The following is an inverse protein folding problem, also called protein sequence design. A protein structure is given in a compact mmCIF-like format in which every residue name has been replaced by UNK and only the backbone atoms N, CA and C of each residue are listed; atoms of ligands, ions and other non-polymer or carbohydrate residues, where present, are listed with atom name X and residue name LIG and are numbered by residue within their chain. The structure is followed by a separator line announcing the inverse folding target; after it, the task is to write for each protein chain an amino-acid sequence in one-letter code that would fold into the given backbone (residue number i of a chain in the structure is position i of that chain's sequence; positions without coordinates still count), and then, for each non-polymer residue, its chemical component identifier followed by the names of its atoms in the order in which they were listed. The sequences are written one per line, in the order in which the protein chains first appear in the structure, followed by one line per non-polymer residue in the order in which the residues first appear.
data_IF_183258317824
#
_entry.id   IF_183258317824
#
_cell.length_a   1.000
_cell.length_b   1.000
_cell.length_c   1.000
_cell.angle_alpha   90.00
_cell.angle_beta   90.00
_cell.angle_gamma   90.00
#
_symmetry.space_group_name_H-M   'P 1'
#
loop_
_entity.id
_entity.type
_entity.pdbx_description
1 polymer ?
#
# COMPACT_ATOMS: atom_id res chain seq x y z
N UNK A 1 14.41 -6.76 2.75
CA UNK A 1 14.17 -7.44 3.99
C UNK A 1 12.41 -8.28 3.99
N UNK A 2 13.05 -9.76 4.01
CA UNK A 2 11.91 -10.43 4.22
C UNK A 2 11.23 -10.25 5.07
N UNK A 3 10.32 -9.99 5.97
CA UNK A 3 9.22 -9.88 6.77
C UNK A 3 8.32 -10.99 7.55
N UNK A 4 7.36 -11.19 8.00
CA UNK A 4 6.60 -12.53 8.37
C UNK A 4 5.18 -12.31 7.39
N UNK A 5 4.88 -10.78 6.66
CA UNK A 5 3.59 -10.82 6.23
C UNK A 5 4.18 -11.02 4.46
N UNK A 6 5.64 -11.17 4.21
CA UNK A 6 6.02 -11.50 2.77
C UNK A 6 6.10 -12.83 2.88
N UNK A 7 6.21 -13.76 3.86
CA UNK A 7 6.98 -15.36 4.06
C UNK A 7 5.81 -15.85 3.47
N UNK A 8 6.25 -16.61 2.40
CA UNK A 8 6.13 -17.71 1.32
C UNK A 8 5.31 -17.46 0.40
N UNK A 9 5.33 -16.24 0.10
CA UNK A 9 4.86 -15.30 -1.22
C UNK A 9 6.04 -15.82 -2.21
N UNK A 10 5.37 -15.84 -3.56
CA UNK A 10 6.18 -16.20 -5.14
C UNK A 10 6.20 -14.67 -5.24
N UNK A 11 7.73 -14.00 -5.73
CA UNK A 11 7.56 -13.25 -6.30
C UNK A 11 8.04 -13.26 -7.90
N UNK A 12 8.18 -12.53 -9.21
CA UNK A 12 8.35 -12.37 -10.42
C UNK A 12 9.95 -12.67 -10.64
N UNK A 13 10.42 -13.26 -11.52
CA UNK A 13 11.86 -13.24 -12.12
C UNK A 13 12.41 -11.90 -12.03
N UNK A 14 12.37 -10.77 -11.60
CA UNK A 14 12.49 -9.26 -11.83
C UNK A 14 13.19 -9.05 -10.61
N UNK A 15 12.99 -10.21 -9.41
CA UNK A 15 13.45 -9.66 -8.31
C UNK A 15 14.78 -10.44 -7.42
N UNK A 16 16.04 -10.00 -7.67
CA UNK A 16 16.91 -10.92 -6.68
C UNK A 16 16.94 -11.21 -5.33
N UNK A 17 17.23 -12.32 -4.97
CA UNK A 17 17.47 -12.72 -3.64
C UNK A 17 18.72 -12.61 -2.82
N UNK A 18 19.15 -12.29 -1.71
CA UNK A 18 20.31 -12.51 -0.67
C UNK A 18 19.93 -13.75 0.34
N UNK A 19 20.52 -14.51 0.17
CA UNK A 19 20.40 -15.48 1.58
C UNK A 19 21.60 -15.13 2.01
N UNK A 20 21.83 -14.23 3.38
CA UNK A 20 22.71 -14.21 4.40
C UNK A 20 22.45 -14.94 5.23
N UNK A 21 23.98 -15.28 5.89
CA UNK A 21 23.98 -15.59 7.35
C UNK A 21 23.28 -15.00 8.51
N UNK A 22 22.47 -16.02 9.53
CA UNK A 22 21.69 -15.39 10.51
C UNK A 22 21.88 -13.84 11.04
N UNK A 23 22.75 -13.34 11.66
CA UNK A 23 23.19 -12.13 11.78
C UNK A 23 23.98 -11.08 10.63
N UNK A 24 23.38 -11.03 9.73
CA UNK A 24 24.01 -10.29 8.65
C UNK A 24 23.23 -9.51 7.74
N UNK A 25 21.81 -10.03 7.68
CA UNK A 25 20.62 -9.85 6.94
C UNK A 25 20.12 -8.36 7.20
N UNK A 26 20.15 -8.15 8.44
CA UNK A 26 19.89 -6.78 8.80
C UNK A 26 20.57 -5.36 8.23
N UNK A 27 21.99 -5.87 8.72
CA UNK A 27 22.99 -5.13 7.92
C UNK A 27 23.42 -4.69 6.41
N UNK A 28 23.40 -5.83 6.08
CA UNK A 28 23.56 -6.11 4.52
C UNK A 28 22.36 -5.07 3.94
N UNK A 29 21.09 -5.16 4.38
CA UNK A 29 20.10 -4.29 4.33
C UNK A 29 20.07 -2.97 4.54
N UNK A 30 20.56 -2.60 5.80
CA UNK A 30 20.56 -1.19 5.81
C UNK A 30 22.06 -0.83 4.99
N UNK A 31 23.17 -1.08 5.29
CA UNK A 31 23.59 -0.55 3.95
C UNK A 31 23.32 -0.58 2.55
N UNK A 32 22.93 -1.54 1.74
CA UNK A 32 22.33 -1.27 0.71
C UNK A 32 21.02 -0.50 0.48
N UNK A 33 20.29 -0.17 1.70
CA UNK A 33 19.63 1.07 1.99
C UNK A 33 20.23 2.31 1.80
N UNK A 34 21.07 2.27 2.31
CA UNK A 34 22.09 3.71 2.18
C UNK A 34 22.17 4.59 0.76
N UNK A 35 22.30 5.98 1.28
CA UNK A 35 23.04 6.24 -0.04
C UNK A 35 24.08 5.69 -0.66
N UNK A 36 25.00 5.53 -0.26
CA UNK A 36 26.60 4.94 -0.55
C UNK A 36 26.07 3.46 -1.26
N UNK A 37 25.38 2.65 -0.60
CA UNK A 37 24.85 1.89 -0.97
C UNK A 37 23.83 1.75 -2.36
N UNK A 38 23.25 2.44 -2.17
CA UNK A 38 22.02 3.05 -3.60
C UNK A 38 22.82 3.54 -4.73
N UNK A 39 24.42 3.91 -4.53
CA UNK A 39 24.77 4.54 -5.47
C UNK A 39 25.90 3.39 -6.08
N UNK A 40 26.19 2.55 -5.57
CA UNK A 40 27.13 1.50 -6.21
C UNK A 40 26.08 0.70 -7.01
N UNK A 41 24.64 0.64 -6.34
CA UNK A 41 23.65 -0.80 -7.27
C UNK A 41 23.51 0.32 -8.23
N UNK A 42 23.35 1.53 -8.62
CA UNK A 42 22.87 1.93 -9.48
C UNK A 42 24.14 2.13 -10.50
N UNK A 43 25.42 2.37 -10.40
CA UNK A 43 26.70 2.14 -10.95
C UNK A 43 26.50 0.99 -11.45
N UNK A 44 26.37 -0.13 -10.80
CA UNK A 44 26.59 -1.70 -11.47
C UNK A 44 24.79 -2.23 -12.24
N UNK A 45 24.19 -1.45 -12.68
CA UNK A 45 23.10 -1.51 -13.16
C UNK A 45 23.47 -0.87 -14.85
N UNK A 46 22.26 -1.91 -15.72
CA UNK A 46 22.87 -1.44 -16.87
C UNK A 46 21.35 -1.44 -17.63
N UNK A 47 21.19 -1.41 -18.98
CA UNK A 47 19.84 -0.69 -19.53
C UNK A 47 19.78 0.67 -20.11
N UNK A 48 19.32 1.06 -21.02
CA UNK A 48 19.08 2.13 -21.35
C UNK A 48 17.30 2.70 -21.14
N UNK A 49 16.22 2.10 -21.14
CA UNK A 49 14.84 1.89 -20.78
C UNK A 49 14.12 1.70 -19.63
N UNK A 50 14.95 -0.02 -19.17
CA UNK A 50 14.43 -0.74 -18.06
C UNK A 50 16.04 -0.95 -17.64
N UNK A 51 16.40 -0.05 -16.21
CA UNK A 51 17.56 -0.75 -15.64
C UNK A 51 17.45 -2.26 -14.95
N UNK A 52 18.33 -3.03 -15.21
CA UNK A 52 18.77 -4.56 -14.40
C UNK A 52 20.39 -4.48 -14.08
N UNK A 53 20.13 -5.57 -12.63
CA UNK A 53 21.29 -5.79 -11.96
C UNK A 53 21.22 -7.10 -11.96
N UNK A 54 22.13 -8.14 -12.35
CA UNK A 54 22.39 -9.43 -12.40
C UNK A 54 22.66 -9.82 -10.71
N UNK A 55 22.83 -11.07 -10.64
CA UNK A 55 23.44 -11.84 -9.62
C UNK A 55 24.82 -11.44 -9.79
N UNK A 56 25.49 -11.39 -10.28
CA UNK A 56 26.96 -11.34 -10.07
C UNK A 56 27.04 -9.93 -9.78
N UNK A 57 26.25 -8.93 -10.54
CA UNK A 57 27.03 -7.63 -10.18
C UNK A 57 26.30 -7.32 -9.00
N UNK A 58 25.53 -7.92 -7.95
CA UNK A 58 25.09 -7.62 -6.93
C UNK A 58 26.02 -8.17 -5.66
N UNK A 59 26.50 -9.83 -6.32
CA UNK A 59 27.69 -10.38 -5.50
C UNK A 59 29.06 -9.02 -5.16
N UNK A 60 29.15 -8.72 -6.27
CA UNK A 60 30.14 -7.88 -6.31
C UNK A 60 30.65 -6.65 -5.59
N UNK A 61 29.29 -5.80 -5.53
CA UNK A 61 28.78 -5.21 -4.05
C UNK A 61 29.59 -5.08 -3.30
N UNK A 62 30.83 -4.21 -2.90
CA UNK A 62 31.72 -3.95 -1.96
C UNK A 62 30.59 -3.64 -0.82
N UNK A 63 31.31 -4.58 0.32
CA UNK A 63 30.47 -4.11 1.80
C UNK A 63 31.65 -3.74 3.04
N UNK A 64 31.55 -2.99 3.99
CA UNK A 64 32.50 -2.69 4.71
C UNK A 64 31.86 -4.01 5.75
N UNK A 65 33.31 -4.88 6.09
CA UNK A 65 33.45 -5.25 7.23
C UNK A 65 33.61 -5.01 8.65
N UNK A 66 32.19 -4.45 9.32
CA UNK A 66 32.16 -4.01 10.41
C UNK A 66 32.53 -4.80 11.89
N UNK A 67 32.95 -4.22 12.95
CA UNK A 67 32.48 -5.69 14.07
C UNK A 67 31.72 -6.03 13.91
N UNK A 68 31.56 -7.52 14.53
CA UNK A 68 30.47 -8.08 14.64
C UNK A 68 29.37 -7.80 16.26
N UNK A 69 29.72 -6.34 16.76
CA UNK A 69 29.00 -5.91 17.78
C UNK A 69 28.10 -4.67 16.70
N UNK A 70 28.66 -3.87 15.94
CA UNK A 70 28.32 -3.46 14.99
C UNK A 70 27.17 -3.71 14.21
N UNK A 71 27.82 -5.02 13.57
CA UNK A 71 26.22 -5.63 12.31
C UNK A 71 25.43 -6.13 13.28
N UNK A 72 25.86 -6.87 14.57
CA UNK A 72 24.09 -7.41 15.62
C UNK A 72 23.89 -6.23 16.02
N UNK A 73 23.98 -4.98 16.27
CA UNK A 73 22.65 -4.09 16.99
C UNK A 73 21.90 -3.44 15.62
N UNK A 74 22.83 -3.33 14.24
CA UNK A 74 22.31 -2.66 13.23
C UNK A 74 21.41 -3.70 12.53
N UNK A 75 21.70 -5.00 12.90
CA UNK A 75 20.61 -6.09 12.52
C UNK A 75 19.32 -6.40 13.16
N UNK A 76 19.40 -6.44 14.50
CA UNK A 76 18.83 -5.87 15.09
C UNK A 76 17.78 -4.92 15.18
N UNK A 77 17.73 -3.72 14.96
CA UNK A 77 17.26 -2.96 14.71
C UNK A 77 16.68 -2.94 13.30
N UNK A 78 16.94 -3.91 12.53
CA UNK A 78 16.47 -3.78 11.15
C UNK A 78 14.82 -4.51 11.24
N UNK A 79 15.43 -5.72 12.26
CA UNK A 79 14.45 -6.91 12.90
C UNK A 79 13.51 -5.94 13.04
N UNK A 80 13.51 -5.60 14.44
CA UNK A 80 12.34 -4.68 15.27
C UNK A 80 11.81 -3.79 14.53
N UNK A 81 12.41 -3.31 13.78
CA UNK A 81 11.44 -2.17 12.15
C UNK A 81 10.59 -2.88 11.91
N UNK A 82 11.17 -4.12 11.27
CA UNK A 82 9.90 -4.84 10.37
C UNK A 82 8.93 -5.70 11.31
N UNK A 83 9.26 -6.34 12.26
CA UNK A 83 8.56 -6.53 13.24
C UNK A 83 7.33 -5.66 13.54
N UNK A 84 7.86 -4.23 14.29
CA UNK A 84 6.77 -3.43 14.48
C UNK A 84 5.94 -2.91 13.37
N UNK A 85 6.09 -3.13 11.58
CA UNK A 85 5.50 -2.62 10.47
C UNK A 85 4.52 -4.03 10.51
N UNK A 86 4.99 -5.59 10.83
CA UNK A 86 4.30 -6.50 10.62
C UNK A 86 3.14 -6.50 11.86
N UNK A 87 3.49 -6.10 12.72
CA UNK A 87 2.11 -5.91 13.75
C UNK A 87 1.56 -4.68 13.39
N UNK A 88 1.71 -3.28 13.28
CA UNK A 88 1.09 -2.60 12.71
C UNK A 88 0.11 -3.23 11.47
N UNK A 89 0.37 -3.55 10.29
CA UNK A 89 -0.40 -4.40 9.73
C UNK A 89 -1.48 -5.24 10.31
N UNK A 90 -1.23 -6.10 10.74
CA UNK A 90 -2.29 -7.40 11.88
C UNK A 90 -2.76 -6.37 12.83
N UNK A 91 -3.06 -5.28 13.24
CA UNK A 91 -3.36 -4.06 13.73
C UNK A 91 -4.64 -3.10 13.27
N UNK A 92 -4.22 -3.31 11.65
CA UNK A 92 -5.40 -2.86 10.94
C UNK A 92 -5.86 -3.84 9.86
N UNK A 93 -5.88 -5.12 9.82
CA UNK A 93 -6.73 -6.08 9.00
C UNK A 93 -7.73 -6.50 10.42
N UNK A 94 -6.83 -6.14 11.71
CA UNK A 94 -7.84 -6.55 12.88
C UNK A 94 -9.20 -5.65 13.12
N UNK A 95 -8.77 -4.58 12.76
CA UNK A 95 -9.93 -3.26 12.77
C UNK A 95 -10.50 -3.30 11.90
N UNK A 96 -10.54 -3.38 10.66
CA UNK A 96 -11.02 -3.90 9.50
C UNK A 96 -12.38 -5.13 9.77
N UNK A 97 -11.57 -6.25 10.29
CA UNK A 97 -12.60 -7.24 10.54
C UNK A 97 -13.58 -7.27 11.62
N UNK A 98 -13.08 -6.11 12.58
CA UNK A 98 -13.96 -6.03 13.98
C UNK A 98 -14.94 -4.77 13.21
N UNK A 99 -14.72 -3.83 12.00
CA UNK A 99 -15.88 -3.36 11.32
C UNK A 99 -16.98 -3.87 10.97
N UNK A 100 -16.15 -4.88 9.90
CA UNK A 100 -17.12 -5.80 9.21
C UNK A 100 -18.10 -6.52 9.99
N UNK A 101 -17.32 -7.05 11.13
CA UNK A 101 -17.80 -8.16 11.96
C UNK A 101 -18.98 -7.43 12.30
N UNK A 102 -18.98 -6.12 13.28
CA UNK A 102 -20.29 -5.48 14.16
C UNK A 102 -20.97 -4.84 13.25
N UNK A 103 -20.30 -4.29 11.92
CA UNK A 103 -21.76 -3.46 11.05
C UNK A 103 -22.51 -4.81 10.29
N UNK A 104 -22.16 -6.11 10.08
CA UNK A 104 -22.24 -7.48 10.11
C UNK A 104 -22.41 -7.24 8.35
N UNK A 105 -21.35 -6.14 7.76
CA UNK A 105 -21.00 -6.67 6.50
C UNK A 105 -21.34 -7.76 5.90
N UNK A 106 -21.96 -8.03 5.10
CA UNK A 106 -21.60 -9.43 4.28
C UNK A 106 -20.67 -9.11 2.58
N UNK A 107 -19.95 -10.14 2.73
CA UNK A 107 -18.66 -10.30 1.50
C UNK A 107 -19.41 -9.46 0.15
N UNK A 108 -18.26 -8.95 -0.69
CA UNK A 108 -19.10 -7.71 -1.37
C UNK A 108 -20.10 -8.51 -2.76
N UNK A 109 -19.49 -10.22 -2.71
CA UNK A 109 -19.92 -11.04 -3.55
C UNK A 109 -21.67 -11.41 -3.52
N UNK A 110 -21.71 -11.47 -2.08
CA UNK A 110 -23.01 -12.00 -1.37
C UNK A 110 -24.34 -10.87 -1.88
N UNK A 111 -23.86 -9.53 -1.43
CA UNK A 111 -24.30 -7.71 -1.67
C UNK A 111 -25.08 -8.16 -3.27
N UNK A 112 -26.20 -8.88 -3.67
CA UNK A 112 -26.81 -9.37 -4.90
C UNK A 112 -26.86 -8.18 -5.73
N UNK A 113 -26.74 -8.30 -6.75
CA UNK A 113 -26.85 -6.87 -7.49
C UNK A 113 -27.76 -7.42 -9.08
N UNK A 114 -28.81 -7.63 -8.86
CA UNK A 114 -29.57 -7.93 -9.82
C UNK A 114 -29.64 -6.54 -11.12
N UNK A 115 -29.11 -5.47 -10.87
CA UNK A 115 -29.30 -4.13 -11.89
C UNK A 115 -28.14 -4.39 -12.91
N UNK A 116 -27.58 -5.56 -13.07
CA UNK A 116 -26.68 -5.44 -14.61
C UNK A 116 -27.77 -6.63 -15.93
N UNK A 117 -27.51 -6.24 -16.59
CA UNK A 117 -27.85 -6.30 -17.84
C UNK A 117 -27.59 -7.96 -18.43
N UNK A 118 -28.61 -8.81 -18.28
CA UNK A 118 -28.40 -10.18 -18.71
C UNK A 118 -27.97 -10.54 -19.88
N UNK A 119 -26.79 -11.53 -20.26
CA UNK A 119 -26.85 -12.01 -21.96
C UNK A 119 -25.95 -10.60 -22.23
N UNK A 120 -25.46 -9.04 -21.62
CA UNK A 120 -24.67 -8.74 -22.62
C UNK A 120 -23.34 -9.10 -22.87
N UNK A 121 -22.57 -8.63 -23.58
CA UNK A 121 -21.23 -8.94 -24.52
C UNK A 121 -20.29 -8.20 -23.34
N UNK A 122 -20.83 -7.22 -23.48
CA UNK A 122 -19.99 -6.67 -22.00
C UNK A 122 -20.86 -6.33 -20.76
N UNK A 123 -20.33 -5.99 -19.21
CA UNK A 123 -21.04 -5.42 -18.00
C UNK A 123 -21.89 -4.28 -17.97
N UNK A 124 -23.37 -4.14 -18.60
CA UNK A 124 -24.10 -2.77 -18.61
C UNK A 124 -24.98 -2.35 -17.55
N UNK A 125 -25.25 -1.31 -16.91
CA UNK A 125 -26.21 -1.27 -16.23
C UNK A 125 -27.47 -0.31 -16.85
N UNK A 126 -28.08 0.06 -16.27
CA UNK A 126 -28.96 0.84 -16.29
C UNK A 126 -29.72 1.84 -15.27
N UNK A 127 -29.35 3.33 -15.92
CA UNK A 127 -29.94 4.68 -14.92
C UNK A 127 -30.83 5.17 -14.78
N UNK A 128 -31.95 5.47 -14.22
CA UNK A 128 -32.94 6.27 -14.77
C UNK A 128 -32.13 7.78 -14.26
N UNK A 129 -32.90 8.44 -15.09
CA UNK A 129 -32.35 9.98 -15.71
C UNK A 129 -32.66 10.88 -13.90
N UNK A 130 -33.50 11.01 -12.80
CA UNK A 130 -33.41 11.08 -11.89
C UNK A 130 -32.36 10.48 -11.03
N UNK A 131 -31.87 9.73 -11.26
CA UNK A 131 -30.57 9.50 -10.39
C UNK A 131 -29.27 9.84 -10.68
N UNK A 132 -29.37 10.38 -11.91
CA UNK A 132 -28.10 10.85 -12.59
C UNK A 132 -27.09 11.72 -11.73
N UNK A 133 -28.16 12.77 -10.70
CA UNK A 133 -27.20 13.82 -9.58
C UNK A 133 -25.97 14.67 -10.65
N UNK A 134 -26.49 15.09 -11.85
CA UNK A 134 -25.34 16.07 -12.82
C UNK A 134 -24.23 15.31 -13.13
N UNK A 135 -24.35 13.61 -12.80
CA UNK A 135 -22.87 13.00 -12.94
C UNK A 135 -23.48 11.60 -14.10
N UNK A 136 -22.89 11.89 -15.25
CA UNK A 136 -22.72 10.73 -16.57
C UNK A 136 -21.44 9.26 -16.46
N UNK A 137 -21.24 9.55 -15.85
CA UNK A 137 -20.00 8.56 -15.35
C UNK A 137 -20.37 7.62 -14.69
N UNK A 138 -19.93 6.33 -15.63
CA UNK A 138 -20.60 4.93 -14.92
C UNK A 138 -20.15 4.41 -14.19
N UNK A 139 -18.77 4.89 -13.44
CA UNK A 139 -18.06 4.35 -12.30
C UNK A 139 -18.79 5.19 -11.19
N UNK A 140 -19.64 6.33 -11.36
CA UNK A 140 -19.90 6.45 -10.21
C UNK A 140 -21.75 6.04 -10.19
N UNK A 141 -21.95 5.16 -11.00
CA UNK A 141 -23.43 4.18 -10.48
C UNK A 141 -23.46 3.04 -10.66
N UNK A 142 -22.34 2.79 -10.93
CA UNK A 142 -22.20 1.21 -10.88
C UNK A 142 -23.09 1.08 -9.36
N UNK A 143 -23.93 -0.09 -10.20
CA UNK A 143 -24.95 -0.84 -8.92
C UNK A 143 -24.91 -1.30 -7.49
N UNK A 144 -23.52 -2.03 -7.52
CA UNK A 144 -22.68 -2.23 -5.96
C UNK A 144 -22.76 -1.43 -4.96
N UNK A 145 -22.53 -0.09 -5.58
CA UNK A 145 -22.09 1.32 -4.39
C UNK A 145 -24.35 1.51 -4.09
N UNK A 146 -25.02 1.12 -4.71
CA UNK A 146 -25.95 1.72 -3.99
C UNK A 146 -27.00 0.28 -3.48
N UNK A 147 -26.33 -0.78 -3.54
CA UNK A 147 -26.86 -2.18 -2.86
C UNK A 147 -25.95 -1.56 -1.65
N UNK A 148 -25.11 -1.44 -1.58
CA UNK A 148 -23.89 -1.55 0.01
C UNK A 148 -24.68 -0.19 0.68
N UNK A 149 -24.97 0.72 -0.08
CA UNK A 149 -26.22 1.90 0.24
C UNK A 149 -27.39 1.65 0.96
N UNK A 150 -28.12 0.91 0.30
CA UNK A 150 -29.43 0.30 0.92
C UNK A 150 -29.33 -0.73 1.57
N UNK A 151 -28.00 -1.34 1.74
CA UNK A 151 -27.85 -2.71 3.04
C UNK A 151 -27.52 -1.87 4.24
N UNK A 152 -26.51 -0.83 4.05
CA UNK A 152 -26.02 0.28 5.22
C UNK A 152 -27.27 0.61 5.86
N UNK A 153 -28.39 1.37 5.08
CA UNK A 153 -29.67 2.32 5.63
C UNK A 153 -30.47 1.21 6.13
N UNK A 154 -30.31 -0.08 5.58
CA UNK A 154 -31.47 -1.29 6.30
C UNK A 154 -31.05 -1.85 7.51
N UNK A 155 -30.05 -2.16 7.94
CA UNK A 155 -29.33 -2.64 8.89
C UNK A 155 -28.22 -2.16 9.97
N UNK A 156 -28.30 -0.56 9.76
CA UNK A 156 -27.05 0.24 10.84
C UNK A 156 -28.07 0.46 11.42
N UNK A 157 -27.98 0.75 12.86
CA UNK A 157 -29.06 1.78 13.51
C UNK A 157 -29.02 3.25 13.30
N UNK A 158 -27.87 3.59 12.43
CA UNK A 158 -27.85 4.83 11.85
C UNK A 158 -26.91 5.01 10.27
N UNK A 159 -27.56 6.32 9.93
CA UNK A 159 -26.16 6.15 8.77
C UNK A 159 -25.92 7.40 8.60
N UNK A 160 -24.80 8.19 8.76
CA UNK A 160 -24.24 9.39 8.51
C UNK A 160 -23.42 9.33 7.23
N UNK A 161 -22.87 11.20 7.28
CA UNK A 161 -21.82 11.24 6.01
C UNK A 161 -20.21 11.55 7.04
N UNK A 162 -19.57 11.30 6.16
CA UNK A 162 -18.07 11.75 6.71
C UNK A 162 -18.16 13.34 6.40
N UNK A 163 -18.81 14.08 6.14
CA UNK A 163 -19.02 15.50 6.59
C UNK A 163 -19.57 15.95 7.76
N UNK A 164 -20.44 15.10 8.10
CA UNK A 164 -21.42 15.31 9.34
C UNK A 164 -20.17 15.60 10.62
N UNK A 165 -20.63 16.77 11.45
CA UNK A 165 -19.51 17.02 12.66
C UNK A 165 -19.39 16.28 13.55
N UNK A 166 -20.46 15.22 13.84
CA UNK A 166 -19.56 14.24 14.90
C UNK A 166 -18.68 13.28 14.03
N UNK A 167 -18.59 13.12 13.11
CA UNK A 167 -17.56 12.27 12.10
C UNK A 167 -16.31 12.69 11.96
N UNK A 168 -16.37 14.26 11.31
CA UNK A 168 -15.32 14.53 11.05
C UNK A 168 -15.25 16.18 10.99
N UNK A 169 -14.34 17.20 11.63
CA UNK A 169 -14.29 18.43 11.77
C UNK A 169 -14.36 18.91 10.45
N UNK A 170 -13.63 18.76 9.37
CA UNK A 170 -13.53 18.93 8.05
C UNK A 170 -13.39 18.47 7.15
N UNK A 171 -13.93 18.77 5.75
CA UNK A 171 -13.32 17.59 5.15
C UNK A 171 -12.93 18.66 4.01
N UNK A 172 -11.30 18.78 3.31
CA UNK A 172 -10.50 20.12 2.85
C UNK A 172 -9.75 19.05 1.66
N UNK A 173 -10.38 19.97 0.71
CA UNK A 173 -9.04 19.75 -0.69
C UNK A 173 -8.00 21.09 -0.76
N UNK A 174 -6.94 20.57 0.06
CA UNK A 174 -5.73 21.67 0.00
C UNK A 174 -6.10 22.69 -1.22
N UNK A 175 -5.47 23.79 -1.10
CA UNK A 175 -5.45 24.81 -2.39
C UNK A 175 -4.23 24.72 -3.30
N UNK A 176 -3.76 24.44 -4.83
CA UNK A 176 -3.01 24.32 -5.84
C UNK A 176 -1.94 25.55 -4.61
N UNK A 177 -0.36 24.90 -4.80
CA UNK A 177 0.48 26.12 -4.97
C UNK A 177 1.72 25.68 -5.70
N UNK A 178 2.48 26.38 -5.79
CA UNK A 178 3.62 26.53 -6.62
C UNK A 178 4.56 25.71 -5.39
N UNK A 179 4.92 24.98 -6.12
CA UNK A 179 6.17 23.78 -5.73
C UNK A 179 7.62 24.78 -6.11
N UNK A 180 8.37 25.27 -4.60
CA UNK A 180 9.81 26.06 -4.90
C UNK A 180 10.38 24.40 -4.13
N UNK A 181 11.30 24.03 -4.75
CA UNK A 181 12.64 23.17 -4.35
C UNK A 181 13.32 24.07 -3.64
N UNK A 182 13.83 23.33 -2.49
CA UNK A 182 15.20 23.63 -1.46
C UNK A 182 15.80 23.33 -1.33
N UNK A 183 16.99 23.74 -0.46
CA UNK A 183 17.73 22.72 0.36
C UNK A 183 17.36 21.96 1.80
N UNK A 184 17.80 21.03 2.13
CA UNK A 184 17.58 20.64 3.11
C UNK A 184 17.43 21.33 3.93
N UNK A 185 16.39 21.57 4.85
CA UNK A 185 16.45 22.61 6.41
C UNK A 185 15.29 24.02 5.77
N UNK A 186 15.42 24.28 4.67
CA UNK A 186 14.89 25.65 4.31
C UNK A 186 13.74 25.09 3.45
N UNK A 187 12.68 24.04 3.88
CA UNK A 187 11.58 23.81 3.39
C UNK A 187 10.78 22.81 4.54
N UNK A 188 9.49 22.36 3.96
CA UNK A 188 8.80 21.44 4.18
C UNK A 188 8.93 20.21 3.77
N UNK A 189 8.71 19.46 4.20
CA UNK A 189 8.38 17.87 3.67
C UNK A 189 7.23 17.69 2.67
N UNK A 190 7.13 17.68 1.48
CA UNK A 190 5.79 17.29 0.63
C UNK A 190 5.57 15.51 0.34
N UNK A 191 4.97 14.86 0.87
CA UNK A 191 4.77 13.91 0.41
C UNK A 191 3.75 13.86 -0.53
#
# INVERSE_FOLDING_TARGET
YVSDTLDGLIFSHDLLRIDSNDDNAGYIYAYLKSKIGQQILLTNSYGAVITHIEPEHLADVPIPNAPVEIKQEIHKMVIDSYALRDESNKLLDEAMDLLVQELKLPPIEEIGVDDFVQDAPVETFLVKLSQLNNRVDASYHVPIVKAIVDYLNKNAAEVTTIGDCRISRNVILPGRFKRVYVDEGYGRIFI
#
